data_IF_613348013005
#
_entry.id   IF_613348013005
#
_cell.length_a   1.000
_cell.length_b   1.000
_cell.length_c   1.000
_cell.angle_alpha   90.00
_cell.angle_beta   90.00
_cell.angle_gamma   90.00
#
_symmetry.space_group_name_H-M   'P 1'
#
loop_
_entity.id
_entity.type
_entity.pdbx_description
1 polymer ?
#
# COMPACT_ATOMS: atom_id res chain seq x y z
N UNK A 1 -17.14 1.62 14.00
CA UNK A 1 -16.77 1.77 12.71
C UNK A 1 -15.12 1.95 13.42
N UNK A 2 -14.15 1.27 13.42
CA UNK A 2 -13.10 1.30 14.13
C UNK A 2 -11.98 0.97 13.26
N UNK A 3 -11.45 0.32 12.07
CA UNK A 3 -10.78 -0.38 11.55
C UNK A 3 -9.44 0.65 10.80
N UNK A 4 -9.79 2.07 10.72
CA UNK A 4 -8.64 2.90 10.21
C UNK A 4 -7.27 2.92 10.62
N UNK A 5 -7.29 3.03 11.66
CA UNK A 5 -6.53 3.31 12.83
C UNK A 5 -5.00 2.42 12.42
N UNK A 6 -5.23 0.84 12.64
CA UNK A 6 -4.33 -0.33 11.94
C UNK A 6 -3.55 -0.35 10.93
N UNK A 7 -4.65 0.12 10.15
CA UNK A 7 -3.93 0.35 8.40
C UNK A 7 -2.96 1.09 8.41
N UNK A 8 -3.41 2.63 8.59
CA UNK A 8 -2.29 3.83 9.04
C UNK A 8 -1.39 3.69 9.17
N UNK A 9 -1.18 3.03 10.35
CA UNK A 9 0.16 2.27 11.43
C UNK A 9 1.01 1.44 10.54
N UNK A 10 0.57 0.23 10.18
CA UNK A 10 0.99 -0.44 8.74
C UNK A 10 2.10 0.41 8.29
N UNK A 11 1.23 1.06 7.35
CA UNK A 11 1.52 1.86 6.51
C UNK A 11 2.78 2.98 6.65
N UNK A 12 2.59 3.77 7.68
CA UNK A 12 4.19 4.63 8.12
C UNK A 12 5.39 3.70 8.86
N UNK A 13 5.25 2.84 9.02
CA UNK A 13 6.39 1.87 8.96
C UNK A 13 6.99 1.21 7.75
N UNK A 14 6.06 0.91 6.69
CA UNK A 14 6.70 0.46 5.75
C UNK A 14 7.20 1.89 4.69
N UNK A 15 6.45 3.12 4.75
CA UNK A 15 7.24 4.35 4.57
C UNK A 15 8.65 4.79 4.73
N UNK A 16 8.42 4.77 6.06
CA UNK A 16 9.78 4.57 6.87
C UNK A 16 11.04 4.05 6.59
N UNK A 17 10.83 2.27 6.30
CA UNK A 17 11.59 1.27 5.86
C UNK A 17 11.92 1.89 4.22
N UNK A 18 10.91 1.81 3.54
CA UNK A 18 11.44 2.32 1.99
C UNK A 18 12.19 3.81 1.86
N UNK A 19 12.06 4.92 2.37
CA UNK A 19 12.48 6.20 2.54
C UNK A 19 10.94 6.73 2.00
N UNK A 20 10.23 6.67 1.92
CA UNK A 20 8.95 7.66 1.03
C UNK A 20 8.23 8.33 2.43
N UNK A 21 8.85 8.69 3.29
CA UNK A 21 8.28 9.39 4.67
C UNK A 21 8.20 10.68 3.61
N UNK A 22 8.57 11.63 3.56
CA UNK A 22 8.83 12.79 2.87
C UNK A 22 7.78 12.85 1.63
N UNK A 23 7.72 11.95 0.74
CA UNK A 23 6.74 11.90 -0.75
C UNK A 23 5.53 11.58 0.06
N UNK A 24 5.27 10.78 0.70
CA UNK A 24 3.99 10.38 1.20
C UNK A 24 3.05 11.64 2.27
N UNK A 25 4.28 12.43 2.95
CA UNK A 25 3.63 13.65 3.42
C UNK A 25 3.35 14.67 2.69
N UNK A 26 3.72 14.95 1.64
CA UNK A 26 4.44 16.27 1.16
C UNK A 26 3.67 16.06 -0.72
N UNK A 27 3.52 15.15 -0.80
CA UNK A 27 2.60 14.39 -2.44
C UNK A 27 0.98 13.66 -1.89
N UNK A 28 0.42 14.32 -2.21
CA UNK A 28 -1.10 13.93 -1.89
C UNK A 28 -1.44 12.73 -2.68
N UNK A 29 -1.28 13.18 -4.21
CA UNK A 29 -0.96 12.13 -4.87
C UNK A 29 -0.92 10.35 -4.66
N UNK A 30 0.95 10.48 -4.20
CA UNK A 30 1.74 9.44 -3.80
C UNK A 30 0.82 9.05 -2.58
N UNK A 31 0.06 10.02 -1.62
CA UNK A 31 -0.77 9.00 -0.34
C UNK A 31 -1.72 8.46 -0.58
N UNK A 32 -2.18 9.27 -1.40
CA UNK A 32 -3.81 8.82 -2.36
C UNK A 32 -3.32 7.13 -2.44
N UNK A 33 -2.73 6.96 -3.17
CA UNK A 33 -2.01 5.52 -4.52
C UNK A 33 -1.84 4.76 -3.35
N UNK A 34 -1.61 4.95 -2.31
CA UNK A 34 -0.44 4.29 -1.28
C UNK A 34 -1.73 3.56 -0.18
N UNK A 35 -2.55 4.60 -0.46
CA UNK A 35 -3.76 4.16 0.71
C UNK A 35 -4.54 3.20 -0.02
N UNK A 36 -4.64 3.21 -1.28
CA UNK A 36 -5.10 2.21 -2.59
C UNK A 36 -4.70 0.51 -2.20
N UNK A 37 -3.40 0.72 -2.14
CA UNK A 37 -2.32 -0.44 -2.03
C UNK A 37 -2.81 -0.69 -0.31
N UNK A 38 -3.16 -0.24 0.51
CA UNK A 38 -3.14 -0.85 2.17
C UNK A 38 -4.45 -1.16 1.95
N UNK A 39 -5.86 -0.73 1.15
CA UNK A 39 -6.95 -1.30 0.73
C UNK A 39 -6.78 -2.74 0.98
N UNK A 40 -5.84 -3.09 0.05
CA UNK A 40 -5.74 -4.20 -0.20
C UNK A 40 -6.10 -5.59 0.71
N UNK A 41 -5.55 -5.41 2.03
CA UNK A 41 -5.95 -5.68 3.14
C UNK A 41 -6.92 -6.05 3.67
N UNK A 42 -8.14 -5.33 3.03
CA UNK A 42 -9.49 -6.01 3.32
C UNK A 42 -10.34 -6.64 2.09
N UNK A 43 -9.55 -7.02 1.12
CA UNK A 43 -10.36 -8.19 0.00
C UNK A 43 -10.25 -9.24 1.40
N UNK A 44 -10.54 -10.67 0.20
CA UNK A 44 -10.78 -11.84 0.68
C UNK A 44 -9.86 -12.32 0.30
N UNK A 45 -9.58 -13.31 0.77
CA UNK A 45 -7.54 -13.61 0.65
C UNK A 45 -7.90 -14.24 -0.96
N UNK A 46 -8.94 -14.74 -1.85
CA UNK A 46 -8.68 -15.10 -3.39
C UNK A 46 -8.76 -13.83 -3.62
N UNK A 47 -9.09 -12.99 -3.17
CA UNK A 47 -9.01 -11.44 -4.10
C UNK A 47 -7.86 -10.97 -4.11
N UNK A 48 -6.68 -11.21 -3.06
CA UNK A 48 -5.87 -10.36 -2.39
C UNK A 48 -5.02 -10.34 -3.69
N UNK A 49 -4.32 -11.75 -4.90
CA UNK A 49 -3.69 -11.99 -5.62
C UNK A 49 -3.93 -10.81 -6.42
N UNK A 50 -5.49 -10.73 -6.94
CA UNK A 50 -5.76 -9.87 -8.48
C UNK A 50 -5.71 -8.70 -8.44
N UNK A 51 -6.20 -8.49 -6.74
CA UNK A 51 -5.95 -6.69 -6.64
C UNK A 51 -4.86 -6.34 -6.69
N UNK A 52 -3.12 -7.29 -6.71
CA UNK A 52 -2.31 -6.54 -6.74
C UNK A 52 -2.00 -6.34 -8.10
N UNK A 53 -2.28 -7.36 -8.51
CA UNK A 53 -2.15 -7.39 -10.31
C UNK A 53 -2.63 -6.55 -10.66
N UNK A 54 -3.75 -6.12 -10.49
CA UNK A 54 -5.10 -4.84 -10.71
C UNK A 54 -4.23 -3.32 -10.31
N UNK A 55 -3.67 -3.61 -9.20
CA UNK A 55 -2.87 -2.57 -8.59
C UNK A 55 -1.64 -2.36 -9.72
N UNK A 56 -0.65 -3.00 -9.72
CA UNK A 56 0.75 -2.86 -10.36
C UNK A 56 0.34 -2.46 -12.24
N UNK A 57 -0.69 -2.65 -12.38
CA UNK A 57 -1.06 -2.14 -14.31
C UNK A 57 -1.36 -0.49 -13.38
N UNK A 58 -2.31 -0.42 -12.56
CA UNK A 58 -2.34 1.42 -12.47
C UNK A 58 -1.67 1.66 -11.92
N UNK A 59 -0.94 1.58 -10.91
CA UNK A 59 0.33 2.28 -10.38
C UNK A 59 1.35 1.74 -11.19
N UNK A 60 1.98 3.12 -11.47
CA UNK A 60 3.33 2.70 -12.20
C UNK A 60 4.78 2.41 -11.38
N UNK A 61 6.01 2.15 -12.08
CA UNK A 61 7.00 1.31 -11.21
C UNK A 61 7.24 2.09 -10.01
N UNK A 62 6.89 3.12 -9.50
CA UNK A 62 7.50 3.48 -8.52
C UNK A 62 6.81 3.50 -7.30
N UNK A 63 5.93 2.36 -7.45
CA UNK A 63 4.89 2.22 -6.43
C UNK A 63 4.91 0.23 -6.15
N UNK A 64 6.67 0.20 -7.25
CA UNK A 64 6.47 -1.58 -6.88
C UNK A 64 7.38 -1.92 -5.98
N UNK A 65 8.10 -1.68 -5.45
CA UNK A 65 8.60 -1.82 -4.15
C UNK A 65 8.17 -1.41 -2.68
N UNK A 66 7.09 -1.19 -3.06
CA UNK A 66 5.81 -0.53 -1.98
C UNK A 66 4.78 -2.16 -2.09
N UNK A 67 4.66 -2.52 -3.25
CA UNK A 67 3.74 -3.69 -3.61
C UNK A 67 4.62 -4.98 -3.23
N UNK A 68 5.79 -4.74 -3.84
CA UNK A 68 6.73 -6.58 -3.43
C UNK A 68 6.12 -6.33 -1.90
N UNK A 69 6.75 -5.52 -1.32
CA UNK A 69 7.09 -5.30 0.12
C UNK A 69 5.63 -5.85 0.72
N UNK A 70 4.05 -5.59 0.78
CA UNK A 70 3.07 -6.00 0.88
C UNK A 70 2.64 -7.33 0.30
N UNK A 71 2.98 -7.76 -0.79
CA UNK A 71 3.16 -8.76 -0.98
C UNK A 71 4.21 -10.46 -0.22
N UNK A 72 5.45 -9.48 0.48
CA UNK A 72 5.97 -10.34 1.12
C UNK A 72 5.77 -10.38 2.40
N UNK A 73 4.79 -9.31 2.87
CA UNK A 73 4.61 -9.54 4.20
C UNK A 73 3.67 -10.30 4.65
N UNK A 74 2.49 -10.64 3.44
CA UNK A 74 1.00 -10.17 3.87
C UNK A 74 0.55 -11.53 3.05
N UNK A 75 1.45 -12.09 2.33
CA UNK A 75 0.86 -13.20 1.58
C UNK A 75 1.97 -14.34 1.55
#
# INVERSE_FOLDING_TARGET
>A
MCYCRGVIFICDKVFIALGYQNKYENEPEFSHNIHKIAALVFLKPHDVVKGFEDLSVDLGDEYQAVLDYFEETYI
#
